data_IF_033631827483
#
_entry.id   IF_033631827483
#
_cell.length_a   1.000
_cell.length_b   1.000
_cell.length_c   1.000
_cell.angle_alpha   90.00
_cell.angle_beta   90.00
_cell.angle_gamma   90.00
#
_symmetry.space_group_name_H-M   'P 1'
#
loop_
_entity.id
_entity.type
_entity.pdbx_description
1 polymer ?
#
# COMPACT_ATOMS: atom_id res chain seq x y z
N UNK A 1 7.89 1.60 12.31
CA UNK A 1 7.57 1.13 10.86
C UNK A 1 8.39 1.81 10.40
N UNK A 2 8.85 2.22 10.17
CA UNK A 2 10.79 2.80 9.43
C UNK A 2 11.56 2.46 9.76
N UNK A 3 11.94 2.28 11.06
CA UNK A 3 13.30 1.56 11.78
C UNK A 3 12.93 0.15 11.63
N UNK A 4 12.07 -0.28 12.20
CA UNK A 4 11.71 -2.05 11.86
C UNK A 4 12.28 -1.84 10.32
N UNK A 5 11.54 -1.73 9.30
CA UNK A 5 12.01 -1.42 8.02
C UNK A 5 13.58 -1.33 7.55
N UNK A 6 14.06 -0.28 8.67
CA UNK A 6 15.81 -0.33 8.26
C UNK A 6 16.40 -0.94 8.81
N UNK A 7 16.49 -1.85 10.03
CA UNK A 7 16.49 -2.73 10.74
C UNK A 7 16.83 -4.37 10.11
N UNK A 8 15.68 -4.83 9.26
CA UNK A 8 15.16 -5.95 8.83
C UNK A 8 16.20 -5.58 7.13
N UNK A 9 16.43 -4.45 6.09
CA UNK A 9 17.29 -3.90 5.47
C UNK A 9 18.19 -4.09 5.54
N UNK A 10 19.13 -3.38 6.73
CA UNK A 10 20.24 -4.15 7.13
C UNK A 10 20.59 -5.46 6.94
N UNK A 11 20.16 -6.25 7.75
CA UNK A 11 20.42 -7.47 7.51
C UNK A 11 19.86 -8.18 6.48
N UNK A 12 18.95 -8.09 5.79
CA UNK A 12 18.88 -8.95 4.20
C UNK A 12 20.12 -8.09 3.34
N UNK A 13 20.19 -7.24 3.68
CA UNK A 13 21.88 -6.62 2.61
C UNK A 13 23.19 -7.68 2.95
N UNK A 14 22.92 -7.53 4.25
CA UNK A 14 23.97 -8.06 4.55
C UNK A 14 23.95 -9.83 3.96
N UNK A 15 22.94 -10.58 4.01
CA UNK A 15 22.97 -11.70 3.67
C UNK A 15 23.14 -11.92 2.25
N UNK A 16 22.39 -11.13 1.37
CA UNK A 16 22.85 -10.89 0.03
C UNK A 16 24.54 -10.80 -0.41
N UNK A 17 24.80 -9.71 0.51
CA UNK A 17 26.23 -9.42 -0.07
C UNK A 17 26.99 -10.49 0.69
N UNK A 18 26.80 -11.39 1.30
CA UNK A 18 27.49 -12.77 1.89
C UNK A 18 27.35 -13.71 0.55
N UNK A 19 25.92 -13.64 0.20
CA UNK A 19 25.69 -14.78 -0.88
C UNK A 19 26.57 -14.31 -2.86
N UNK A 20 27.33 -12.74 -3.17
CA UNK A 20 27.69 -12.81 -3.80
C UNK A 20 26.44 -11.87 -5.07
N UNK A 21 25.39 -11.88 -4.79
CA UNK A 21 24.25 -10.99 -4.82
C UNK A 21 24.27 -9.40 -4.77
N UNK A 22 24.11 -8.42 -5.99
CA UNK A 22 23.50 -7.62 -5.64
C UNK A 22 21.93 -7.14 -4.66
N UNK A 23 22.38 -6.17 -3.57
CA UNK A 23 20.91 -6.09 -2.89
C UNK A 23 20.17 -4.99 -3.50
N UNK A 24 18.74 -5.16 -4.17
CA UNK A 24 18.04 -4.22 -4.56
C UNK A 24 16.85 -3.89 -3.77
N UNK A 25 16.78 -2.66 -3.36
CA UNK A 25 15.48 -1.89 -2.39
C UNK A 25 14.80 -1.74 -3.94
N UNK A 26 13.40 -2.00 -3.49
CA UNK A 26 12.33 -1.20 -4.65
C UNK A 26 11.44 -1.22 -3.70
N UNK A 27 10.97 -0.02 -3.89
CA UNK A 27 9.69 0.86 -3.36
C UNK A 27 9.08 1.98 -3.89
N UNK A 28 8.34 2.50 -3.28
CA UNK A 28 7.83 3.76 -3.46
C UNK A 28 7.15 4.86 -2.29
N UNK A 29 7.99 4.40 -1.18
CA UNK A 29 7.83 5.99 -0.07
C UNK A 29 9.42 6.33 0.79
N UNK A 30 9.68 7.29 -0.22
CA UNK A 30 10.67 8.05 -0.04
C UNK A 30 11.35 8.28 1.65
N UNK A 31 9.89 8.74 2.57
CA UNK A 31 10.29 8.23 3.90
C UNK A 31 10.96 7.57 4.84
N UNK A 32 11.17 6.26 3.75
CA UNK A 32 11.66 5.09 4.43
C UNK A 32 12.99 5.04 4.35
N UNK A 33 13.24 5.09 2.65
CA UNK A 33 14.17 5.00 2.27
C UNK A 33 15.20 6.08 2.44
N UNK A 34 14.62 7.27 2.78
CA UNK A 34 15.39 8.88 3.49
C UNK A 34 15.52 7.94 5.04
N UNK A 35 15.25 7.88 5.45
CA UNK A 35 15.58 7.00 7.28
C UNK A 35 16.52 6.15 6.87
N UNK A 36 16.49 5.33 6.12
CA UNK A 36 17.31 3.92 6.31
C UNK A 36 18.95 4.60 5.10
N UNK A 37 18.94 5.52 4.53
CA UNK A 37 20.16 6.45 3.88
C UNK A 37 20.66 7.15 4.70
N UNK A 38 19.77 8.40 5.11
CA UNK A 38 19.93 9.19 5.64
C UNK A 38 20.64 9.38 7.03
N UNK A 39 19.87 8.82 7.81
CA UNK A 39 20.22 8.85 9.56
C UNK A 39 21.45 8.19 9.59
N UNK A 40 21.69 9.05 10.52
CA UNK A 40 23.27 8.80 11.37
C UNK A 40 23.31 7.33 11.86
N UNK A 41 22.21 7.24 12.55
CA UNK A 41 22.14 5.60 13.06
C UNK A 41 22.67 4.69 12.41
N UNK A 42 22.07 4.19 11.62
CA UNK A 42 22.47 3.32 10.26
C UNK A 42 23.62 3.59 9.38
N UNK A 43 24.39 4.82 9.23
CA UNK A 43 25.76 4.92 8.74
C UNK A 43 25.54 4.45 7.54
N UNK A 44 24.69 4.39 6.75
CA UNK A 44 24.32 3.38 5.19
C UNK A 44 24.86 4.09 4.38
N UNK A 45 25.09 5.29 4.30
CA UNK A 45 26.04 5.91 3.21
C UNK A 45 27.91 5.60 3.12
N UNK A 46 27.84 5.66 4.54
CA UNK A 46 29.85 5.41 5.06
C UNK A 46 30.04 3.75 4.87
N UNK A 47 28.94 2.62 4.98
CA UNK A 47 29.21 1.08 4.37
C UNK A 47 28.91 0.88 3.42
N UNK A 48 27.77 1.07 2.22
CA UNK A 48 27.46 1.14 1.27
C UNK A 48 27.31 1.47 -0.04
N UNK A 49 28.41 1.12 -0.97
CA UNK A 49 28.30 1.82 -2.37
C UNK A 49 26.67 1.81 -2.89
N UNK A 50 26.09 3.01 -3.08
CA UNK A 50 24.61 2.98 -3.69
C UNK A 50 24.57 3.76 -4.74
N UNK A 51 23.39 3.13 -5.66
CA UNK A 51 22.87 3.53 -6.62
C UNK A 51 21.84 3.70 -7.08
N UNK A 52 21.22 4.91 -7.06
CA UNK A 52 19.74 5.62 -7.34
C UNK A 52 19.02 5.03 -8.36
N UNK A 53 18.14 4.64 -9.02
CA UNK A 53 17.26 4.26 -10.15
C UNK A 53 16.12 4.94 -9.88
N UNK A 54 15.41 6.18 -10.17
CA UNK A 54 14.45 6.63 -10.57
C UNK A 54 13.72 6.59 -11.68
N UNK A 55 12.79 6.30 -12.03
CA UNK A 55 11.73 6.06 -13.33
C UNK A 55 10.85 7.35 -12.63
N UNK A 56 10.71 7.87 -14.26
CA UNK A 56 9.95 9.06 -14.45
C UNK A 56 9.06 8.98 -15.84
N UNK A 57 7.83 9.39 -15.52
CA UNK A 57 7.01 9.41 -16.62
C UNK A 57 5.92 10.59 -16.67
N UNK A 58 5.54 10.94 -17.80
CA UNK A 58 4.69 11.73 -18.40
C UNK A 58 3.25 12.15 -17.30
N UNK A 59 3.12 12.84 -16.69
CA UNK A 59 1.85 13.00 -15.73
C UNK A 59 0.49 12.62 -16.54
N UNK A 60 0.13 12.55 -17.88
CA UNK A 60 -1.22 12.16 -18.42
C UNK A 60 -0.80 10.44 -18.11
N UNK A 61 0.30 10.03 -18.80
CA UNK A 61 0.70 8.32 -18.69
C UNK A 61 0.62 7.65 -17.62
N UNK A 62 1.27 8.15 -16.62
CA UNK A 62 0.67 7.98 -14.95
C UNK A 62 -0.57 7.85 -14.89
N UNK A 63 -1.23 8.89 -14.98
CA UNK A 63 -2.66 8.85 -14.68
C UNK A 63 -3.59 8.03 -14.95
N UNK A 64 -3.45 7.88 -16.45
CA UNK A 64 -4.14 6.71 -17.32
C UNK A 64 -3.95 5.32 -16.38
N UNK A 65 -2.54 5.08 -16.21
CA UNK A 65 -2.13 4.18 -15.99
C UNK A 65 -2.58 3.50 -14.48
N UNK A 66 -2.85 4.76 -13.87
CA UNK A 66 -3.30 4.30 -12.44
C UNK A 66 -4.72 3.94 -12.68
N UNK A 67 -5.53 4.90 -12.93
CA UNK A 67 -6.95 5.14 -13.57
C UNK A 67 -7.44 3.24 -14.07
N UNK A 68 -7.05 2.82 -14.82
CA UNK A 68 -6.68 1.33 -15.44
C UNK A 68 -6.68 0.35 -14.69
N UNK A 69 -5.24 0.48 -13.43
CA UNK A 69 -5.12 -0.38 -12.42
C UNK A 69 -6.14 -0.52 -11.44
N UNK A 70 -6.91 0.51 -11.28
CA UNK A 70 -7.97 0.27 -10.01
C UNK A 70 -8.92 -0.59 -10.46
N UNK A 71 -9.36 -0.42 -11.36
CA UNK A 71 -10.30 -1.07 -12.60
C UNK A 71 -9.63 -2.62 -12.62
N UNK A 72 -8.59 -3.14 -12.50
CA UNK A 72 -8.20 -4.04 -12.34
C UNK A 72 -8.09 -4.58 -11.19
N UNK A 73 -7.73 -4.10 -10.49
CA UNK A 73 -8.37 -4.63 -9.17
C UNK A 73 -9.30 -4.36 -8.37
N UNK A 74 -10.16 -3.93 -8.75
CA UNK A 74 -11.67 -4.21 -8.62
C UNK A 74 -12.23 -5.58 -8.93
N UNK A 75 -12.09 -5.63 -10.47
CA UNK A 75 -12.34 -6.48 -11.14
C UNK A 75 -11.75 -7.90 -10.73
N UNK A 76 -10.27 -7.63 -10.18
CA UNK A 76 -9.43 -9.06 -9.42
C UNK A 76 -10.21 -9.40 -7.95
N UNK A 77 -10.92 -8.39 -7.62
CA UNK A 77 -11.66 -8.93 -6.08
C UNK A 77 -11.52 -8.27 -4.73
N UNK A 78 -11.05 -6.82 -5.25
CA UNK A 78 -10.28 -5.72 -4.36
C UNK A 78 -11.40 -5.58 -3.27
N UNK A 79 -12.52 -5.05 -3.71
CA UNK A 79 -13.70 -5.08 -2.83
C UNK A 79 -13.66 -6.00 -1.65
N UNK A 80 -13.99 -7.66 -2.03
CA UNK A 80 -13.57 -8.49 -1.13
C UNK A 80 -12.96 -8.62 -0.34
N UNK A 81 -11.49 -8.63 -0.96
CA UNK A 81 -10.33 -8.35 -0.02
C UNK A 81 -10.77 -7.25 1.13
N UNK A 82 -10.61 -6.67 0.58
CA UNK A 82 -11.03 -5.26 2.35
C UNK A 82 -12.52 -5.85 2.56
N UNK A 83 -13.67 -5.87 2.34
CA UNK A 83 -15.00 -6.84 3.00
C UNK A 83 -14.00 -7.76 4.02
N UNK A 84 -12.78 -8.36 3.76
CA UNK A 84 -12.68 -9.37 4.90
C UNK A 84 -11.89 -8.31 6.25
N UNK A 85 -11.46 -7.71 5.87
CA UNK A 85 -10.66 -6.82 7.14
C UNK A 85 -11.56 -5.91 7.33
N UNK A 86 -12.72 -5.64 7.11
CA UNK A 86 -13.42 -4.45 7.87
C UNK A 86 -13.75 -4.24 8.84
N UNK A 87 -13.82 -3.42 9.82
CA UNK A 87 -13.88 -3.32 10.93
C UNK A 87 -14.76 -2.10 11.08
N UNK A 88 -16.02 -1.72 10.95
CA UNK A 88 -16.75 -0.20 11.23
C UNK A 88 -16.47 0.45 12.10
N UNK A 89 -15.86 0.13 13.91
CA UNK A 89 -15.04 1.41 14.66
C UNK A 89 -13.55 1.54 15.06
N UNK A 90 -13.20 0.31 13.55
CA UNK A 90 -11.58 0.35 13.72
C UNK A 90 -10.96 1.54 13.05
N UNK A 91 -9.57 2.29 13.79
CA UNK A 91 -8.83 3.22 13.34
C UNK A 91 -8.23 3.32 11.98
N UNK A 92 -8.99 3.60 10.94
CA UNK A 92 -8.13 3.72 9.71
C UNK A 92 -7.01 4.36 9.09
N UNK A 93 -6.60 5.33 10.09
CA UNK A 93 -5.07 6.19 10.14
C UNK A 93 -4.27 5.28 10.32
N UNK A 94 -4.19 3.78 10.73
CA UNK A 94 -2.68 3.58 11.30
C UNK A 94 -2.63 2.20 10.36
N UNK A 95 -1.41 1.18 10.37
CA UNK A 95 -1.14 0.34 10.01
C UNK A 95 -1.80 0.14 8.34
N UNK A 96 -1.91 -1.24 8.17
CA UNK A 96 -2.98 -1.75 7.25
C UNK A 96 -4.03 -0.76 6.48
N UNK A 97 -4.58 -0.53 7.58
CA UNK A 97 -6.48 0.11 7.34
C UNK A 97 -5.85 1.56 7.03
N UNK A 98 -4.09 2.22 7.15
CA UNK A 98 -4.62 3.54 6.15
C UNK A 98 -4.14 3.12 4.59
N UNK A 99 -3.64 2.07 4.78
CA UNK A 99 -3.39 2.06 2.98
C UNK A 99 -4.45 2.68 1.44
N UNK A 100 -4.03 3.40 0.36
CA UNK A 100 -4.77 3.61 -0.37
C UNK A 100 -5.74 2.93 -0.75
N UNK A 101 -7.15 3.11 -1.22
CA UNK A 101 -8.58 2.72 -1.40
C UNK A 101 -9.18 1.65 0.03
N UNK A 102 -8.49 1.98 1.14
CA UNK A 102 -9.26 1.18 2.19
C UNK A 102 -10.11 2.11 2.90
N UNK A 103 -9.38 3.24 3.10
CA UNK A 103 -10.40 4.01 4.17
C UNK A 103 -12.07 4.41 3.07
N UNK A 104 -11.38 4.55 1.77
CA UNK A 104 -12.59 4.87 1.15
C UNK A 104 -13.37 3.75 1.13
N UNK A 105 -13.14 2.61 0.40
CA UNK A 105 -13.95 1.23 0.42
C UNK A 105 -14.22 0.97 1.94
N UNK A 106 -13.84 0.95 3.32
CA UNK A 106 -14.66 1.18 4.73
C UNK A 106 -15.59 2.33 4.64
N UNK A 107 -15.43 3.40 3.85
CA UNK A 107 -16.99 4.50 3.89
C UNK A 107 -18.09 3.54 3.01
N UNK A 108 -17.52 2.84 1.96
CA UNK A 108 -18.49 2.51 1.15
C UNK A 108 -19.62 1.06 1.72
N UNK A 109 -18.42 0.30 2.17
CA UNK A 109 -19.23 -0.51 3.20
C UNK A 109 -19.55 -0.16 4.71
N UNK A 110 -19.67 1.03 4.78
CA UNK A 110 -20.65 1.20 6.12
C UNK A 110 -22.01 1.52 5.57
N UNK A 111 -22.12 2.53 4.33
CA UNK A 111 -23.23 2.85 3.70
C UNK A 111 -24.42 1.42 3.30
N UNK A 112 -23.58 0.94 2.75
CA UNK A 112 -23.85 -0.68 2.14
C UNK A 112 -24.76 -1.12 3.32
N UNK A 113 -24.24 -1.39 4.28
CA UNK A 113 -24.99 -1.67 5.33
C UNK A 113 -26.00 -1.01 5.97
N UNK A 114 -25.94 -0.01 6.29
CA UNK A 114 -27.19 0.90 6.39
C UNK A 114 -28.24 0.95 5.19
N UNK A 115 -27.94 0.55 3.83
CA UNK A 115 -28.90 0.43 3.49
C UNK A 115 -29.39 -0.96 3.21
N UNK A 116 -28.88 -2.15 3.78
CA UNK A 116 -29.74 -3.50 4.18
C UNK A 116 -30.32 -3.63 5.60
N UNK A 117 -30.04 -2.73 6.69
CA UNK A 117 -30.64 -2.38 7.56
C UNK A 117 -31.58 -1.91 7.40
N UNK A 118 -32.49 -0.72 6.90
CA UNK A 118 -33.97 -0.22 6.33
C UNK A 118 -34.28 -0.92 5.29
N UNK A 119 -33.98 -2.83 4.56
CA UNK A 119 -34.61 -3.10 3.91
C UNK A 119 -34.92 -4.40 4.46
N UNK A 120 -35.57 -4.53 5.51
CA UNK A 120 -36.81 -5.67 5.69
C UNK A 120 -38.50 -4.82 5.00
N UNK A 121 -38.15 -3.69 4.12
CA UNK A 121 -39.50 -3.60 3.71
C UNK A 121 -39.62 -3.34 2.52
N UNK A 122 -38.82 -3.33 1.42
CA UNK A 122 -38.66 -3.38 0.41
C UNK A 122 -38.11 -4.17 -0.88
N UNK A 123 -38.43 -5.68 -1.04
CA UNK A 123 -38.21 -6.12 -2.12
C UNK A 123 -39.97 -5.67 -2.76
N UNK A 124 -39.53 -5.28 -4.11
CA UNK A 124 -39.75 -4.64 -5.30
C UNK A 124 -39.47 -3.48 -5.79
N UNK A 125 -38.35 -3.23 -6.78
CA UNK A 125 -38.73 -3.66 -7.88
C UNK A 125 -37.15 -2.99 -8.41
N UNK A 126 -36.72 -3.82 -9.31
CA UNK A 126 -36.37 -3.71 -10.80
C UNK A 126 -36.30 -4.87 -11.28
N UNK A 127 -36.90 -5.38 -12.40
CA UNK A 127 -36.49 -6.03 -13.43
C UNK A 127 -36.99 -5.44 -15.01
N UNK A 128 -36.30 -6.04 -16.34
CA UNK A 128 -35.36 -5.17 -16.99
C UNK A 128 -36.08 -3.68 -17.40
#
# INVERSE_FOLDING_TARGET
MAEDFCMKSIVYIEIFLKTQCVPIIVGGSNSYIEKLVEDIVFMFKYEYNICFISTDVEQSVLNLRVDTRVDDMVNAGMVDEVRQIFIPEADYTKGIRQSIGVPEMARYLREEKNIDGDDESNKMIVQP
#
